data_IF_670865275198
#
_entry.id   IF_670865275198
#
_cell.length_a   1.000
_cell.length_b   1.000
_cell.length_c   1.000
_cell.angle_alpha   90.00
_cell.angle_beta   90.00
_cell.angle_gamma   90.00
#
_symmetry.space_group_name_H-M   'P 1'
#
loop_
_entity.id
_entity.type
_entity.pdbx_description
1 polymer ?
#
# COMPACT_ATOMS: atom_id res chain seq x y z
N UNK A 1 -16.72 -5.93 7.19
CA UNK A 1 -16.00 -6.76 8.38
C UNK A 1 -14.66 -6.27 9.14
N UNK A 2 -14.59 -6.45 10.27
CA UNK A 2 -13.63 -6.32 10.85
C UNK A 2 -12.44 -7.60 10.41
N UNK A 3 -11.53 -7.36 10.00
CA UNK A 3 -10.34 -8.14 9.94
C UNK A 3 -9.82 -9.02 11.01
N UNK A 4 -9.96 -9.99 11.51
CA UNK A 4 -9.73 -10.76 12.36
C UNK A 4 -8.69 -10.29 12.88
N UNK A 5 -8.38 -10.08 14.16
CA UNK A 5 -6.78 -9.48 14.52
C UNK A 5 -5.50 -10.69 13.92
N UNK A 6 -5.94 -11.91 14.12
CA UNK A 6 -5.15 -12.70 13.45
C UNK A 6 -4.67 -12.29 12.23
N UNK A 7 -6.19 -12.11 11.17
CA UNK A 7 -5.60 -12.09 10.08
C UNK A 7 -4.82 -10.93 9.08
N UNK A 8 -4.86 -9.51 10.67
CA UNK A 8 -4.06 -8.55 10.13
C UNK A 8 -2.55 -8.68 10.68
N UNK A 9 -2.38 -9.09 11.98
CA UNK A 9 -1.29 -9.72 11.92
C UNK A 9 -0.08 -10.93 10.79
N UNK A 10 -1.35 -11.73 10.07
CA UNK A 10 -0.71 -12.44 9.07
C UNK A 10 0.11 -11.09 7.88
N UNK A 11 -0.88 -10.25 7.44
CA UNK A 11 -0.92 -9.40 6.45
C UNK A 11 0.51 -8.94 6.86
N UNK A 12 1.09 -8.12 8.05
CA UNK A 12 2.07 -7.20 8.70
C UNK A 12 3.06 -8.53 8.15
N UNK A 13 2.82 -9.63 8.61
CA UNK A 13 4.16 -10.32 8.39
C UNK A 13 4.52 -10.88 6.98
N UNK A 14 3.47 -10.78 6.37
CA UNK A 14 3.84 -11.13 5.11
C UNK A 14 4.33 -10.11 4.44
N UNK A 15 3.62 -8.67 4.47
CA UNK A 15 4.31 -7.25 4.15
C UNK A 15 6.08 -7.31 4.51
N UNK A 16 6.24 -7.45 6.20
CA UNK A 16 7.73 -7.18 6.49
C UNK A 16 8.48 -8.34 6.09
N UNK A 17 8.15 -9.71 5.87
CA UNK A 17 8.87 -10.52 4.81
C UNK A 17 8.97 -9.72 3.49
N UNK A 18 8.50 -9.15 2.85
CA UNK A 18 8.61 -8.94 1.48
C UNK A 18 9.54 -7.70 0.87
N UNK A 19 9.71 -7.25 2.25
CA UNK A 19 10.42 -6.00 2.92
C UNK A 19 11.94 -6.18 3.14
N UNK A 20 11.74 -7.10 4.32
CA UNK A 20 13.40 -7.82 4.96
C UNK A 20 13.70 -8.40 3.57
N UNK A 21 13.28 -9.22 2.50
CA UNK A 21 13.88 -9.44 1.10
C UNK A 21 14.38 -8.73 0.14
N UNK A 22 13.78 -7.57 -0.09
CA UNK A 22 13.56 -6.32 -0.68
C UNK A 22 15.43 -6.09 -0.24
N UNK A 23 15.12 -5.61 0.71
CA UNK A 23 16.28 -4.98 1.50
C UNK A 23 17.80 -6.20 1.92
N UNK A 24 17.49 -7.47 2.16
CA UNK A 24 18.72 -8.25 2.57
C UNK A 24 19.18 -8.42 0.94
N UNK A 25 18.28 -9.22 0.28
CA UNK A 25 19.07 -9.55 -0.82
C UNK A 25 19.50 -8.49 -2.35
N UNK A 26 18.92 -7.33 -2.24
CA UNK A 26 19.09 -6.31 -3.40
C UNK A 26 19.82 -5.28 -2.65
N UNK A 27 18.91 -4.67 -1.96
CA UNK A 27 19.70 -3.11 -1.27
C UNK A 27 21.37 -3.11 -0.67
N UNK A 28 21.23 -4.08 0.44
CA UNK A 28 22.62 -4.44 0.84
C UNK A 28 23.72 -4.82 0.21
N UNK A 29 23.66 -5.98 -0.91
CA UNK A 29 24.59 -5.98 -1.73
C UNK A 29 25.34 -4.67 -2.55
N UNK A 30 24.13 -3.75 -2.98
CA UNK A 30 24.32 -2.79 -4.21
C UNK A 30 24.59 -1.51 -3.59
N UNK A 31 24.44 -1.72 -2.04
CA UNK A 31 24.39 -0.36 -1.17
C UNK A 31 23.71 0.48 -1.75
N UNK A 32 22.17 0.82 -2.13
CA UNK A 32 21.53 1.34 -2.08
C UNK A 32 21.51 2.71 -1.12
N UNK A 33 21.21 3.52 -1.34
CA UNK A 33 20.44 4.08 -0.24
C UNK A 33 19.02 5.18 -1.06
N UNK A 34 18.32 3.89 -0.15
CA UNK A 34 16.41 4.20 -0.89
C UNK A 34 15.91 5.12 -0.41
N UNK A 35 16.16 6.04 0.74
CA UNK A 35 15.71 7.30 1.77
C UNK A 35 15.37 6.53 3.24
N UNK A 36 14.29 7.28 3.70
CA UNK A 36 14.63 6.41 4.76
C UNK A 36 15.29 7.11 5.92
N UNK A 37 15.03 6.55 7.04
CA UNK A 37 16.08 6.91 8.35
C UNK A 37 17.56 6.86 8.26
N UNK A 38 17.69 5.48 7.83
CA UNK A 38 18.50 5.12 6.98
C UNK A 38 19.55 6.60 6.41
N UNK A 39 18.68 6.69 5.24
CA UNK A 39 19.30 7.81 3.57
C UNK A 39 19.69 8.71 5.39
N UNK A 40 18.76 9.92 5.82
CA UNK A 40 19.23 10.85 7.05
C UNK A 40 19.91 10.23 7.68
N UNK A 41 20.50 9.81 8.53
CA UNK A 41 21.65 8.95 9.48
C UNK A 41 23.08 9.10 8.84
N UNK A 42 22.99 8.41 7.54
CA UNK A 42 24.51 8.38 6.30
C UNK A 42 24.29 9.72 6.57
N UNK A 43 23.46 10.94 6.38
CA UNK A 43 24.08 12.34 5.77
C UNK A 43 24.05 12.80 7.12
N UNK A 44 23.72 12.92 8.52
CA UNK A 44 24.17 13.00 9.43
C UNK A 44 24.97 12.82 10.01
N UNK A 45 25.47 11.65 9.51
CA UNK A 45 26.80 11.16 9.86
C UNK A 45 28.07 12.02 9.33
N UNK A 46 27.52 12.33 7.55
CA UNK A 46 29.24 12.66 7.41
C UNK A 46 29.15 14.10 7.73
N UNK A 47 28.23 15.29 8.50
CA UNK A 47 27.88 16.39 8.92
C UNK A 47 28.37 16.54 10.74
N UNK A 48 27.91 15.27 11.41
CA UNK A 48 28.27 15.42 12.59
C UNK A 48 29.41 14.02 13.03
N UNK A 49 30.86 13.83 12.89
CA UNK A 49 31.65 12.93 13.16
C UNK A 49 31.91 12.61 14.23
N UNK A 50 31.57 11.19 15.04
CA UNK A 50 31.95 10.50 16.09
C UNK A 50 30.70 9.93 16.35
N UNK A 51 29.92 9.60 15.45
CA UNK A 51 28.35 9.00 15.89
C UNK A 51 28.36 7.82 14.86
N UNK A 52 28.15 6.70 15.37
CA UNK A 52 27.76 5.83 14.06
C UNK A 52 26.43 6.28 13.28
N UNK A 53 26.53 5.53 12.03
CA UNK A 53 25.19 5.90 11.54
C UNK A 53 23.79 4.98 12.12
N UNK A 54 24.04 3.88 12.43
CA UNK A 54 23.25 3.09 12.64
C UNK A 54 22.65 3.18 14.55
N UNK A 55 23.75 4.18 15.12
CA UNK A 55 23.38 4.97 16.35
C UNK A 55 21.80 5.69 16.55
N UNK A 56 22.67 6.62 14.88
CA UNK A 56 21.53 7.84 14.22
C UNK A 56 20.05 7.42 13.82
N UNK A 57 20.43 6.48 13.10
CA UNK A 57 18.96 5.90 12.92
C UNK A 57 18.55 5.38 13.79
N UNK A 58 18.85 4.11 14.75
CA UNK A 58 18.16 3.74 15.74
C UNK A 58 17.52 4.56 16.78
N UNK A 59 18.61 5.54 16.58
CA UNK A 59 17.80 6.81 17.65
C UNK A 59 16.57 7.76 17.34
N UNK A 60 16.91 8.08 15.68
CA UNK A 60 15.92 8.68 14.86
C UNK A 60 14.71 7.74 14.70
N UNK A 61 14.61 6.57 14.83
CA UNK A 61 13.31 5.05 14.83
C UNK A 61 12.86 5.53 15.94
N UNK A 62 13.49 5.37 17.04
CA UNK A 62 12.82 5.43 18.29
C UNK A 62 11.73 6.76 18.50
N UNK A 63 12.57 7.73 18.74
CA UNK A 63 11.73 9.24 18.57
C UNK A 63 10.87 9.21 17.63
N UNK A 64 10.95 8.82 16.63
CA UNK A 64 9.70 8.41 15.38
C UNK A 64 8.65 7.70 15.48
N UNK A 65 8.83 6.56 16.23
CA UNK A 65 7.60 5.72 16.85
C UNK A 65 6.93 6.46 18.00
N UNK A 66 7.84 7.20 18.89
CA UNK A 66 7.05 7.95 19.88
C UNK A 66 6.51 8.98 19.92
N UNK A 67 6.72 9.87 18.17
CA UNK A 67 5.66 10.87 17.85
C UNK A 67 4.55 9.66 17.44
N UNK A 68 5.07 8.83 16.60
CA UNK A 68 3.56 7.90 16.04
C UNK A 68 2.69 7.56 17.29
N UNK A 69 3.19 7.49 18.19
CA UNK A 69 2.30 7.25 19.41
C UNK A 69 1.70 8.10 19.68
N UNK A 70 2.23 9.48 20.17
CA UNK A 70 1.08 10.44 20.09
C UNK A 70 -0.07 10.81 19.43
N UNK A 71 0.50 10.80 17.76
CA UNK A 71 -0.34 11.46 16.72
C UNK A 71 -1.02 10.27 15.66
N UNK A 72 -0.64 8.80 16.18
CA UNK A 72 -1.63 8.19 15.50
C UNK A 72 -2.12 7.07 16.57
N UNK A 73 -1.65 7.33 17.60
CA UNK A 73 -2.32 6.45 18.56
C UNK A 73 -1.87 5.01 18.80
N UNK A 74 -1.95 4.18 20.24
CA UNK A 74 -1.20 3.30 20.68
C UNK A 74 -1.56 2.30 20.07
N UNK A 75 -2.66 1.86 19.40
CA UNK A 75 -2.35 0.46 18.35
C UNK A 75 -1.62 0.68 17.10
N UNK A 76 -1.10 1.87 16.48
CA UNK A 76 -0.10 2.08 15.46
C UNK A 76 1.13 1.78 16.20
N UNK A 77 1.60 2.12 17.36
CA UNK A 77 3.06 2.13 17.95
C UNK A 77 2.85 0.65 18.14
N UNK A 78 1.93 -0.66 18.88
CA UNK A 78 2.23 -1.53 18.85
C UNK A 78 2.41 -2.36 17.85
N UNK A 79 1.91 -2.02 16.41
CA UNK A 79 2.20 -2.38 15.05
C UNK A 79 3.26 -2.22 14.80
N UNK A 80 3.50 -1.51 14.90
CA UNK A 80 5.15 -0.87 14.30
C UNK A 80 5.90 -1.54 15.18
N UNK A 81 5.99 -1.27 16.31
CA UNK A 81 6.94 -1.69 17.10
C UNK A 81 7.43 -3.48 16.93
N UNK A 82 6.33 -4.29 16.64
CA UNK A 82 5.88 -5.77 16.07
C UNK A 82 6.83 -5.60 14.69
N UNK A 83 6.61 -5.02 14.28
CA UNK A 83 7.01 -5.02 12.32
C UNK A 83 8.55 -4.59 12.75
N UNK A 84 9.06 -3.82 13.25
CA UNK A 84 10.56 -3.55 13.64
C UNK A 84 11.30 -4.85 13.70
N UNK A 85 10.81 -5.32 15.36
CA UNK A 85 10.91 -6.42 15.78
C UNK A 85 11.47 -7.73 14.24
N UNK A 86 10.17 -8.09 13.70
CA UNK A 86 10.21 -8.85 13.04
C UNK A 86 10.95 -8.50 12.00
N UNK A 87 10.82 -7.57 11.36
CA UNK A 87 11.87 -7.05 10.12
C UNK A 87 13.73 -7.18 10.36
N UNK A 88 13.72 -6.99 11.72
CA UNK A 88 14.94 -7.35 12.03
C UNK A 88 15.61 -9.01 12.16
N UNK A 89 14.55 -9.65 12.44
CA UNK A 89 14.33 -10.94 12.81
C UNK A 89 14.68 -11.57 11.40
N UNK A 90 13.83 -11.47 10.36
CA UNK A 90 14.20 -11.59 9.36
C UNK A 90 15.31 -11.36 8.17
N UNK A 91 15.77 -10.06 8.91
CA UNK A 91 17.11 -9.86 8.32
C UNK A 91 18.50 -10.58 8.48
N UNK A 92 18.28 -10.55 9.77
CA UNK A 92 19.36 -11.80 10.60
C UNK A 92 19.13 -13.21 10.21
N UNK A 93 18.07 -14.09 9.93
CA UNK A 93 17.83 -15.13 9.55
C UNK A 93 18.27 -15.30 8.04
N UNK A 94 17.71 -14.20 7.09
CA UNK A 94 18.47 -14.61 5.97
C UNK A 94 19.80 -14.17 5.75
N UNK A 95 20.75 -13.79 6.74
CA UNK A 95 21.88 -13.24 6.72
C UNK A 95 22.92 -14.86 7.43
N UNK A 96 22.22 -15.63 8.15
CA UNK A 96 22.50 -17.03 8.47
C UNK A 96 22.33 -17.44 7.65
N UNK A 97 21.47 -17.84 6.86
CA UNK A 97 20.98 -18.87 5.84
C UNK A 97 21.46 -18.76 4.66
N UNK A 98 21.65 -17.57 4.44
CA UNK A 98 21.81 -16.77 2.60
C UNK A 98 22.97 -15.48 2.63
N UNK A 99 24.47 -16.11 3.36
CA UNK A 99 25.23 -14.66 3.44
C UNK A 99 25.65 -14.63 2.24
N UNK A 100 24.76 -13.33 2.00
CA UNK A 100 25.24 -12.35 0.51
C UNK A 100 26.54 -11.49 0.61
N UNK A 101 27.58 -11.73 -0.36
CA UNK A 101 28.52 -11.36 -0.33
C UNK A 101 28.03 -10.32 -1.58
N UNK A 102 27.72 -10.66 -2.65
CA UNK A 102 27.69 -9.82 -4.01
C UNK A 102 26.18 -9.89 -4.31
N UNK A 103 26.06 -8.84 -5.55
CA UNK A 103 24.43 -8.91 -6.35
C UNK A 103 24.58 -9.53 -7.09
N UNK A 104 23.09 -10.41 -7.19
CA UNK A 104 22.54 -11.17 -8.03
C UNK A 104 23.11 -10.71 -9.44
N UNK A 105 23.10 -9.78 -10.40
CA UNK A 105 23.85 -9.73 -11.21
C UNK A 105 24.61 -8.02 -11.33
N UNK A 106 24.74 -8.16 -12.29
CA UNK A 106 25.24 -6.73 -12.37
C UNK A 106 24.76 -5.42 -13.25
N UNK A 107 23.73 -5.53 -13.40
CA UNK A 107 22.73 -4.88 -13.22
C UNK A 107 21.82 -4.03 -12.53
N UNK A 108 22.47 -3.14 -11.63
CA UNK A 108 22.14 -2.37 -10.42
C UNK A 108 20.46 -1.63 -10.64
N UNK A 109 20.10 -1.00 -11.95
CA UNK A 109 18.68 -0.64 -12.20
C UNK A 109 17.86 -2.14 -11.94
N UNK A 110 18.00 -3.22 -12.39
CA UNK A 110 17.32 -4.01 -12.66
C UNK A 110 17.27 -4.36 -11.02
N UNK A 111 17.86 -4.72 -10.28
CA UNK A 111 18.26 -4.96 -8.90
C UNK A 111 17.15 -4.05 -8.07
N UNK A 112 17.98 -2.44 -8.38
CA UNK A 112 16.96 -1.62 -7.76
C UNK A 112 15.34 -1.56 -7.87
N UNK A 113 14.39 -1.93 -9.55
CA UNK A 113 13.21 -2.06 -9.80
C UNK A 113 12.90 -3.32 -8.83
N UNK A 114 13.44 -4.36 -8.86
CA UNK A 114 13.15 -5.76 -8.24
C UNK A 114 12.89 -5.19 -6.43
N UNK A 115 14.06 -4.75 -5.67
CA UNK A 115 14.36 -3.76 -4.71
C UNK A 115 12.48 -3.03 -4.38
N UNK A 116 12.59 -2.27 -5.47
CA UNK A 116 11.66 -0.95 -4.97
C UNK A 116 10.08 -1.97 -4.89
N UNK A 117 9.79 -3.20 -5.99
CA UNK A 117 8.97 -3.56 -6.19
C UNK A 117 8.83 -4.56 -4.22
N UNK A 118 9.26 -5.21 -4.06
CA UNK A 118 9.10 -5.86 -2.78
C UNK A 118 9.27 -4.99 -1.86
N UNK A 119 9.63 -4.04 -1.61
CA UNK A 119 9.24 -3.23 -0.84
C UNK A 119 8.47 -2.23 -0.90
N UNK A 120 7.92 -1.65 -1.72
CA UNK A 120 6.73 -1.21 -1.60
C UNK A 120 5.36 -1.68 -1.72
N UNK A 121 5.63 -3.16 -1.95
CA UNK A 121 4.10 -3.52 -2.12
C UNK A 121 3.98 -4.38 -0.41
N UNK A 122 5.38 -4.63 0.09
CA UNK A 122 5.26 -5.36 1.49
C UNK A 122 4.69 -4.23 2.14
N UNK A 123 5.54 -2.24 1.92
CA UNK A 123 4.92 -1.35 2.72
C UNK A 123 3.57 -1.12 2.51
N UNK A 124 3.18 -1.71 1.14
CA UNK A 124 1.41 -0.98 0.99
C UNK A 124 0.61 -2.25 1.75
N UNK A 125 0.92 -3.26 1.93
CA UNK A 125 0.13 -4.41 2.92
C UNK A 125 0.24 -3.80 4.59
N UNK A 126 1.43 -3.29 4.70
CA UNK A 126 1.88 -2.61 6.16
C UNK A 126 1.04 -1.12 6.61
N UNK A 127 0.99 -0.66 5.35
CA UNK A 127 0.05 1.09 5.30
C UNK A 127 -1.42 0.59 5.31
N UNK A 128 -1.50 -0.47 4.62
CA UNK A 128 -3.29 -0.67 4.96
C UNK A 128 -3.92 -1.46 6.04
N UNK A 129 -2.97 -2.18 6.86
CA UNK A 129 -3.39 -2.42 8.17
C UNK A 129 -3.08 -1.10 9.34
N UNK A 130 -2.91 0.14 8.83
CA UNK A 130 -2.69 1.08 9.87
C UNK A 130 -1.34 0.84 10.91
N UNK A 131 -0.34 0.60 9.91
CA UNK A 131 1.23 0.56 10.59
C UNK A 131 2.41 0.89 9.51
N UNK A 132 3.40 1.03 10.26
CA UNK A 132 4.28 1.32 9.40
C UNK A 132 5.73 0.60 10.05
N UNK A 133 6.44 0.10 8.91
CA UNK A 133 7.85 -0.40 9.05
C UNK A 133 8.92 0.54 9.96
N UNK A 134 9.38 1.90 10.35
CA UNK A 134 9.40 2.72 11.33
C UNK A 134 9.81 3.66 10.59
N UNK A 135 10.63 4.68 10.82
CA UNK A 135 11.80 5.92 10.13
C UNK A 135 10.82 6.58 9.32
N UNK A 136 11.19 7.14 8.33
CA UNK A 136 10.51 8.16 7.32
C UNK A 136 8.84 7.94 7.24
N UNK A 137 8.62 6.96 7.45
CA UNK A 137 7.17 6.11 6.81
C UNK A 137 6.22 7.15 7.82
N UNK A 138 6.39 7.03 8.95
CA UNK A 138 6.10 7.03 10.23
C UNK A 138 5.06 8.90 9.97
N UNK A 139 6.27 9.71 9.17
CA UNK A 139 6.22 11.06 8.88
C UNK A 139 5.24 11.17 7.78
N UNK A 140 5.26 10.58 6.98
CA UNK A 140 4.52 10.13 5.98
C UNK A 140 3.04 9.54 5.86
N UNK A 141 2.91 9.02 7.18
CA UNK A 141 2.05 8.58 7.97
C UNK A 141 1.22 9.78 8.20
N UNK A 142 1.67 10.44 8.77
CA UNK A 142 1.47 11.69 9.86
C UNK A 142 1.19 12.63 8.94
N UNK A 143 1.80 13.31 7.61
CA UNK A 143 1.24 14.07 6.84
C UNK A 143 0.03 13.79 6.43
N UNK A 144 0.08 12.57 5.89
CA UNK A 144 -1.24 11.40 5.28
C UNK A 144 -2.45 11.83 6.07
N UNK A 145 -2.15 11.90 7.58
CA UNK A 145 -3.62 12.32 8.38
C UNK A 145 -3.56 13.18 8.21
N UNK A 146 -3.08 14.62 8.37
CA UNK A 146 -3.36 15.96 8.43
C UNK A 146 -3.33 16.34 7.21
N UNK A 147 -3.17 16.18 6.10
CA UNK A 147 -3.11 17.00 4.71
C UNK A 147 -4.17 16.12 4.17
N UNK A 148 -4.91 14.95 4.46
CA UNK A 148 -5.83 14.11 3.73
C UNK A 148 -4.84 13.73 1.88
N UNK A 149 -3.85 13.48 2.27
CA UNK A 149 -3.28 12.99 1.15
C UNK A 149 -2.76 11.66 0.78
N UNK A 150 -2.70 11.05 -0.32
CA UNK A 150 -2.57 9.93 -0.88
C UNK A 150 -0.86 9.45 -0.01
N UNK A 151 -0.75 8.31 0.22
CA UNK A 151 0.53 7.66 1.32
C UNK A 151 2.02 8.06 0.10
N UNK A 152 1.55 7.44 -1.24
CA UNK A 152 3.07 7.81 -2.00
C UNK A 152 3.44 9.47 -2.18
N UNK A 153 2.35 10.25 -2.11
CA UNK A 153 2.48 11.64 -2.37
C UNK A 153 2.94 12.06 -0.95
N UNK A 154 2.86 11.20 0.12
CA UNK A 154 3.47 12.55 1.10
C UNK A 154 4.94 11.54 1.49
N UNK A 155 5.01 10.11 1.06
CA UNK A 155 6.27 9.58 1.04
C UNK A 155 7.29 10.78 -0.03
N UNK A 156 7.03 11.12 -1.60
CA UNK A 156 7.59 11.91 -2.53
C UNK A 156 7.80 12.63 -1.43
N UNK A 157 7.14 14.07 -0.53
CA UNK A 157 7.52 14.86 0.22
C UNK A 157 8.46 14.52 1.39
N UNK A 158 8.03 13.92 1.77
CA UNK A 158 9.13 13.20 3.07
C UNK A 158 10.28 13.00 2.71
N UNK A 159 10.60 11.80 1.86
CA UNK A 159 11.64 11.30 0.96
C UNK A 159 12.71 12.01 0.49
N UNK A 160 11.63 12.72 -0.51
CA UNK A 160 12.08 14.05 -1.61
C UNK A 160 13.42 14.80 -0.36
N UNK A 161 13.50 15.41 0.48
CA UNK A 161 14.35 15.68 0.99
C UNK A 161 15.76 15.15 1.80
N UNK A 162 15.78 13.95 1.60
CA UNK A 162 16.53 12.63 1.99
C UNK A 162 17.41 12.79 0.63
N UNK A 163 16.54 12.67 -0.50
CA UNK A 163 17.30 12.49 -1.91
C UNK A 163 17.67 13.87 -2.34
N UNK A 164 17.30 14.63 -1.95
CA UNK A 164 18.11 16.00 -2.05
C UNK A 164 19.46 16.31 -1.43
N UNK A 165 19.32 15.67 -0.24
CA UNK A 165 20.69 15.57 0.73
C UNK A 165 21.16 14.10 -0.36
N UNK A 166 21.24 13.34 -0.21
CA UNK A 166 21.97 12.52 -0.69
C UNK A 166 22.92 13.35 -2.63
N UNK A 167 21.87 14.06 -3.25
CA UNK A 167 22.94 14.56 -4.54
C UNK A 167 23.57 15.36 -3.98
N UNK A 168 23.51 16.15 -3.14
CA UNK A 168 24.83 17.25 -2.46
C UNK A 168 25.70 16.45 -1.64
N UNK A 169 25.68 15.77 -0.98
CA UNK A 169 26.53 14.87 -0.01
C UNK A 169 26.94 13.38 -0.26
N UNK A 170 26.24 12.55 -1.43
CA UNK A 170 26.26 11.32 -1.59
C UNK A 170 27.09 11.19 -3.21
N UNK A 171 26.95 12.49 -3.74
CA UNK A 171 27.43 12.43 -5.31
C UNK A 171 25.89 12.08 -6.33
N UNK A 172 26.35 12.58 -7.44
CA UNK A 172 24.94 12.76 -8.46
C UNK A 172 24.66 11.31 -8.93
N UNK A 173 25.14 10.16 -8.69
CA UNK A 173 25.05 8.67 -8.97
C UNK A 173 24.21 8.28 -8.24
N UNK A 174 24.11 8.23 -7.09
CA UNK A 174 23.59 8.08 -5.58
C UNK A 174 22.25 8.99 -5.33
N UNK A 175 22.48 9.78 -6.07
CA UNK A 175 21.03 10.57 -6.39
C UNK A 175 20.08 10.84 -7.12
N UNK A 176 20.41 9.93 -8.04
CA UNK A 176 19.62 9.69 -9.70
C UNK A 176 19.27 8.09 -8.95
N UNK A 177 19.80 7.41 -8.64
CA UNK A 177 19.49 5.92 -7.82
C UNK A 177 18.21 6.20 -6.79
N UNK A 178 18.66 7.37 -5.99
CA UNK A 178 17.51 7.51 -4.78
C UNK A 178 16.51 8.05 -5.98
N UNK A 179 16.34 9.23 -6.48
CA UNK A 179 15.30 9.71 -7.14
C UNK A 179 14.17 8.71 -7.93
N UNK A 180 14.82 7.49 -8.48
CA UNK A 180 14.22 6.60 -9.48
C UNK A 180 13.57 5.99 -8.03
N UNK A 181 14.52 5.03 -7.19
CA UNK A 181 13.70 4.30 -6.35
C UNK A 181 12.69 5.32 -5.33
N UNK A 182 12.86 6.16 -5.32
CA UNK A 182 11.84 7.15 -4.60
C UNK A 182 10.32 6.86 -5.32
N UNK A 183 10.48 7.08 -6.63
CA UNK A 183 9.44 7.69 -7.93
C UNK A 183 9.12 6.46 -7.49
N UNK A 184 9.40 5.11 -8.39
CA UNK A 184 8.64 3.86 -8.20
C UNK A 184 8.08 3.68 -6.67
N UNK A 185 8.64 3.98 -5.84
CA UNK A 185 7.98 3.25 -4.71
C UNK A 185 6.97 4.28 -4.10
N UNK A 186 6.92 5.32 -4.77
CA UNK A 186 5.44 6.29 -4.09
C UNK A 186 4.54 5.88 -5.21
N UNK A 187 4.37 5.52 -6.15
CA UNK A 187 3.85 4.61 -7.48
C UNK A 187 3.21 3.76 -7.05
N UNK A 188 4.19 2.60 -7.07
CA UNK A 188 3.58 1.09 -6.45
C UNK A 188 3.13 1.35 -5.20
N UNK A 189 3.13 1.56 -4.15
CA UNK A 189 2.70 2.19 -2.87
C UNK A 189 1.25 1.99 -3.10
N UNK A 190 0.95 3.76 -3.89
CA UNK A 190 -0.37 4.34 -4.26
C UNK A 190 -1.18 2.94 -5.13
N UNK A 191 -0.82 2.55 -5.99
CA UNK A 191 -1.30 1.73 -6.64
C UNK A 191 -1.49 0.18 -6.23
N UNK A 192 -0.67 -0.05 -5.52
CA UNK A 192 -0.97 -1.35 -4.53
C UNK A 192 -2.28 -1.32 -3.13
N UNK A 193 -2.12 0.00 -2.73
CA UNK A 193 -3.14 0.32 -2.00
C UNK A 193 -4.39 0.50 -2.13
N UNK A 194 -4.46 1.34 -3.79
CA UNK A 194 -5.64 1.29 -4.29
C UNK A 194 -6.36 -0.09 -4.90
N UNK A 195 -5.35 -1.35 -4.84
CA UNK A 195 -5.45 -2.58 -5.29
C UNK A 195 -5.92 -2.95 -4.12
N UNK A 196 -5.55 -3.03 -3.15
CA UNK A 196 -6.53 -3.74 -1.85
C UNK A 196 -7.58 -3.27 -1.39
N UNK A 197 -7.69 -2.01 -1.32
CA UNK A 197 -9.18 -1.02 -0.54
C UNK A 197 -10.19 -0.87 -1.91
N UNK A 198 -9.23 -1.30 -3.03
CA UNK A 198 -10.70 -1.26 -4.11
C UNK A 198 -11.87 -1.96 -4.33
N UNK A 199 -12.78 -0.92 -4.32
CA UNK A 199 -14.59 -1.25 -4.81
C UNK A 199 -14.45 -1.23 -5.56
N UNK A 200 -15.75 -2.11 -6.72
CA UNK A 200 -16.41 -2.64 -7.70
C UNK A 200 -17.62 -1.52 -7.78
N UNK A 201 -17.57 -0.96 -8.24
CA UNK A 201 -19.42 -0.56 -8.98
C UNK A 201 -19.94 -1.74 -10.26
N UNK A 202 -21.22 -1.46 -10.23
CA UNK A 202 -22.01 -2.52 -10.77
C UNK A 202 -22.74 -1.39 -11.67
N UNK A 203 -22.70 -0.96 -12.86
CA UNK A 203 -24.25 -0.58 -13.60
C UNK A 203 -24.98 -1.90 -14.22
N UNK A 204 -26.18 -2.47 -13.67
CA UNK A 204 -26.56 -3.67 -14.40
C UNK A 204 -28.04 -3.45 -15.37
N UNK A 205 -28.00 -3.70 -16.18
CA UNK A 205 -29.18 -3.74 -17.37
C UNK A 205 -29.25 -5.15 -17.27
N UNK A 206 -30.63 -5.42 -16.96
CA UNK A 206 -31.25 -6.66 -16.66
C UNK A 206 -33.18 -7.44 -16.54
N UNK A 207 -33.27 -7.60 -17.50
CA UNK A 207 -35.05 -8.12 -17.34
C UNK A 207 -34.84 -8.42 -16.00
N UNK A 208 -33.95 -9.53 -15.02
CA UNK A 208 -34.03 -10.30 -14.20
C UNK A 208 -33.51 -9.36 -12.37
N UNK A 209 -33.83 -7.65 -12.35
CA UNK A 209 -33.41 -7.30 -11.54
C UNK A 209 -34.19 -7.14 -10.16
N UNK A 210 -35.24 -8.08 -10.34
CA UNK A 210 -35.46 -8.56 -8.72
C UNK A 210 -34.88 -9.59 -8.04
N UNK A 211 -34.46 -10.58 -8.83
CA UNK A 211 -33.95 -11.67 -8.79
C UNK A 211 -32.03 -11.31 -8.04
N UNK A 212 -31.55 -10.45 -8.73
CA UNK A 212 -30.10 -9.47 -8.89
C UNK A 212 -30.36 -8.79 -7.58
N UNK A 213 -31.19 -7.92 -7.43
CA UNK A 213 -31.49 -7.26 -6.05
C UNK A 213 -31.62 -7.68 -4.97
N UNK A 214 -32.54 -9.19 -5.15
CA UNK A 214 -32.39 -9.63 -3.90
C UNK A 214 -31.37 -10.51 -3.06
N UNK A 215 -30.00 -10.63 -4.35
CA UNK A 215 -28.88 -11.44 -3.99
C UNK A 215 -28.16 -10.23 -3.45
N UNK A 216 -28.30 -8.41 -3.80
CA UNK A 216 -27.30 -7.90 -3.54
C UNK A 216 -27.83 -7.51 -2.23
N UNK A 217 -28.95 -7.03 -1.87
CA UNK A 217 -29.14 -6.90 -0.56
C UNK A 217 -29.50 -7.70 0.78
N UNK A 218 -29.43 -9.04 -0.17
CA UNK A 218 -29.78 -10.14 0.79
C UNK A 218 -28.81 -11.16 1.24
N UNK A 219 -28.09 -11.38 0.40
CA UNK A 219 -26.78 -12.26 0.67
C UNK A 219 -25.46 -11.65 0.31
N UNK A 220 -25.03 -10.37 -0.32
CA UNK A 220 -23.99 -9.52 -0.09
C UNK A 220 -23.93 -8.44 1.20
N UNK A 221 -25.63 -8.08 1.24
CA UNK A 221 -25.49 -7.11 2.44
C UNK A 221 -25.36 -5.89 2.15
N UNK A 222 -25.06 -5.69 0.81
CA UNK A 222 -25.04 -4.00 0.35
C UNK A 222 -26.10 -3.27 -0.50
N UNK A 223 -26.15 -2.31 -0.48
CA UNK A 223 -27.02 -1.01 -0.98
C UNK A 223 -26.86 -1.77 -2.44
N UNK A 224 -28.35 -0.81 -2.94
CA UNK A 224 -28.31 -1.10 -4.68
C UNK A 224 -29.31 -0.16 -5.37
N UNK A 225 -29.37 0.70 -6.32
CA UNK A 225 -30.16 1.91 -6.43
C UNK A 225 -30.95 1.40 -7.50
N UNK A 226 -32.54 1.35 -7.54
CA UNK A 226 -32.87 0.69 -9.18
C UNK A 226 -33.45 1.55 -9.83
N UNK A 227 -32.99 2.46 -11.17
CA UNK A 227 -33.25 2.90 -12.30
C UNK A 227 -34.62 2.21 -12.95
N UNK A 228 -35.92 2.78 -12.29
CA UNK A 228 -36.90 2.50 -13.56
C UNK A 228 -37.39 3.07 -14.73
N UNK A 229 -37.76 2.26 -15.83
CA UNK A 229 -37.57 3.01 -17.32
C UNK A 229 -36.35 3.15 -17.85
N UNK A 230 -35.46 2.13 -17.94
CA UNK A 230 -34.55 2.86 -18.85
C UNK A 230 -35.07 2.00 -20.18
N UNK A 231 -34.26 2.71 -21.76
CA UNK A 231 -35.15 2.14 -22.87
C UNK A 231 -33.62 1.64 -23.21
N UNK A 232 -34.08 0.82 -23.80
CA UNK A 232 -32.90 0.54 -24.94
C UNK A 232 -32.84 1.70 -26.58
N UNK A 233 -32.06 1.92 -26.59
CA UNK A 233 -32.06 3.40 -27.71
C UNK A 233 -32.14 2.16 -29.34
N UNK A 234 -31.61 0.54 -28.88
CA UNK A 234 -31.95 -0.02 -30.81
C UNK A 234 -33.63 -0.63 -30.81
N UNK A 235 -33.39 -1.28 -29.54
CA UNK A 235 -35.05 -2.49 -29.87
C UNK A 235 -35.64 -1.85 -28.86
N UNK A 236 -35.83 -0.26 -28.61
CA UNK A 236 -37.20 0.12 -27.44
C UNK A 236 -37.36 -0.63 -26.45
N UNK A 237 -37.14 -1.22 -26.01
CA UNK A 237 -37.59 -2.88 -24.87
C UNK A 237 -37.13 -1.96 -23.59
N UNK A 238 -37.83 -1.49 -22.63
CA UNK A 238 -37.89 -1.04 -21.86
C UNK A 238 -37.05 -2.43 -20.37
N UNK A 239 -35.95 -2.15 -20.08
CA UNK A 239 -35.77 -2.88 -19.38
C UNK A 239 -35.29 -2.08 -17.49
N UNK A 240 -34.62 -2.13 -16.61
CA UNK A 240 -34.31 -1.71 -15.47
C UNK A 240 -32.75 -2.05 -15.31
N UNK A 241 -32.42 -0.70 -14.73
CA UNK A 241 -31.16 -0.66 -14.14
C UNK A 241 -30.64 -0.59 -13.07
N UNK A 242 -29.69 -1.77 -12.67
CA UNK A 242 -29.35 -1.24 -11.07
C UNK A 242 -28.21 -0.71 -11.27
N UNK A 243 -27.75 0.07 -9.94
CA UNK A 243 -26.61 0.30 -9.31
C UNK A 243 -25.85 0.23 -8.32
N UNK A 244 -25.11 -0.79 -8.42
CA UNK A 244 -24.29 -1.01 -6.79
C UNK A 244 -22.93 -1.10 -7.01
N UNK A 245 -22.16 -0.91 -5.57
CA UNK A 245 -21.18 -0.74 -4.68
C UNK A 245 -21.21 -2.25 -3.82
N UNK A 246 -19.73 -2.86 -4.45
CA UNK A 246 -19.45 -4.10 -3.84
C UNK A 246 -18.03 -3.95 -3.46
N UNK A 247 -17.51 -4.59 -2.50
CA UNK A 247 -15.90 -4.66 -1.99
C UNK A 247 -15.62 -6.08 -3.24
N UNK A 248 -14.55 -6.17 -3.46
CA UNK A 248 -13.68 -6.60 -4.56
C UNK A 248 -13.88 -8.32 -4.43
N UNK A 249 -13.72 -8.38 -2.97
CA UNK A 249 -14.14 -9.98 -3.05
C UNK A 249 -15.53 -10.23 -3.40
N UNK A 250 -16.67 -9.73 -3.01
CA UNK A 250 -17.86 -9.97 -3.95
C UNK A 250 -18.35 -9.65 -5.16
N UNK A 251 -17.70 -8.31 -5.76
CA UNK A 251 -17.71 -8.89 -7.01
C UNK A 251 -17.26 -9.59 -8.03
N UNK A 252 -16.19 -10.66 -7.25
CA UNK A 252 -16.47 -12.31 -8.45
C UNK A 252 -17.70 -12.60 -7.92
N UNK A 253 -18.55 -12.97 -6.97
CA UNK A 253 -19.65 -13.42 -6.73
C UNK A 253 -20.94 -12.87 -7.77
N UNK A 254 -21.01 -11.45 -7.30
CA UNK A 254 -21.99 -10.86 -8.15
C UNK A 254 -22.21 -11.03 -9.66
N UNK A 255 -20.53 -10.87 -10.34
CA UNK A 255 -20.52 -11.24 -11.40
C UNK A 255 -20.90 -12.64 -11.70
N UNK A 256 -20.52 -13.71 -11.24
CA UNK A 256 -21.01 -15.52 -11.18
C UNK A 256 -22.51 -15.00 -11.37
N UNK A 257 -22.91 -14.48 -10.46
CA UNK A 257 -24.47 -14.88 -10.29
C UNK A 257 -25.36 -13.63 -10.87
N UNK A 258 -25.03 -12.69 -11.56
CA UNK A 258 -25.65 -12.05 -12.65
C UNK A 258 -25.65 -13.02 -13.97
N UNK A 259 -24.36 -14.03 -14.27
CA UNK A 259 -24.71 -14.34 -15.11
C UNK A 259 -25.60 -15.36 -15.61
N UNK A 260 -25.00 -16.33 -14.44
CA UNK A 260 -26.10 -17.11 -13.95
C UNK A 260 -27.63 -16.78 -14.24
N UNK A 261 -28.68 -15.84 -13.67
CA UNK A 261 -29.66 -15.05 -13.61
C UNK A 261 -30.28 -14.57 -15.21
N UNK A 262 -29.08 -13.58 -15.79
CA UNK A 262 -29.65 -13.26 -16.66
C UNK A 262 -28.35 -13.29 -17.65
N UNK A 263 -27.98 -14.21 -18.68
CA UNK A 263 -26.67 -14.68 -19.56
C UNK A 263 -26.66 -13.26 -20.47
N UNK A 264 -28.23 -12.67 -21.05
CA UNK A 264 -28.16 -11.33 -21.71
C UNK A 264 -28.22 -10.14 -20.93
N UNK A 265 -27.49 -9.90 -19.77
CA UNK A 265 -27.93 -8.51 -18.85
C UNK A 265 -26.49 -7.66 -19.30
N UNK A 266 -26.34 -6.45 -19.78
CA UNK A 266 -25.03 -5.62 -19.83
C UNK A 266 -24.98 -5.66 -18.45
N UNK A 267 -23.38 -5.36 -18.81
CA UNK A 267 -23.16 -4.85 -17.04
C UNK A 267 -22.11 -4.38 -17.22
N UNK A 268 -21.95 -2.88 -16.53
CA UNK A 268 -20.75 -2.18 -17.02
C UNK A 268 -19.92 -2.25 -15.01
N UNK A 269 -18.72 -2.58 -15.41
CA UNK A 269 -18.17 -3.01 -13.85
C UNK A 269 -16.49 -2.04 -14.14
N UNK A 270 -16.77 -0.83 -12.70
CA UNK A 270 -15.83 -0.22 -12.63
C UNK A 270 -15.10 -0.23 -11.54
N UNK A 271 -13.70 0.16 -11.63
CA UNK A 271 -13.53 0.41 -10.01
C UNK A 271 -13.22 1.34 -9.37
N UNK A 272 -13.66 1.38 -8.57
CA UNK A 272 -13.06 3.33 -7.45
C UNK A 272 -13.05 3.18 -6.31
N UNK A 273 -11.63 3.96 -6.05
CA UNK A 273 -11.66 4.34 -4.61
C UNK A 273 -12.01 5.07 -3.77
N UNK A 274 -12.20 5.68 -4.54
CA UNK A 274 -13.36 6.97 -3.40
C UNK A 274 -14.98 7.12 -3.59
N UNK A 275 -15.68 6.36 -1.90
CA UNK A 275 -16.61 5.93 -2.58
C UNK A 275 -17.43 6.27 -1.04
N UNK A 276 -18.22 7.34 -1.05
CA UNK A 276 -18.90 7.99 0.23
C UNK A 276 -20.01 7.59 0.68
N UNK A 277 -20.34 7.11 1.57
CA UNK A 277 -21.73 6.63 2.05
C UNK A 277 -21.91 5.64 3.27
N UNK A 278 -22.93 5.46 3.29
CA UNK A 278 -23.24 4.91 4.48
C UNK A 278 -22.99 3.20 3.90
N UNK A 279 -22.24 2.34 4.98
CA UNK A 279 -21.34 1.35 4.62
C UNK A 279 -19.94 0.88 3.79
N UNK A 280 -19.91 2.35 3.52
CA UNK A 280 -18.39 2.88 2.74
C UNK A 280 -17.58 3.84 3.74
N UNK A 281 -16.36 4.35 3.49
CA UNK A 281 -16.01 5.82 3.87
C UNK A 281 -16.80 6.60 4.46
N UNK A 282 -16.58 7.28 5.46
CA UNK A 282 -17.79 8.39 6.17
C UNK A 282 -16.44 9.54 5.26
N UNK A 283 -17.16 10.30 5.29
CA UNK A 283 -16.74 12.10 4.99
C UNK A 283 -15.58 12.43 6.10
#
# INVERSE_FOLDING_TARGET
MKVSTVNSYLIISVGTFMMAAGIYFFEFPNGFSTGGVSGIAIILNRLINGISPTKIASALNLLLILVGLFVLGRKFAFKTAFISMLLTLFLNLFESIFPMTKPFTNQKLLELFIDMILISIGAALIFNEEASSGGTDIIALIIKKIFKVKIGKALLIVDGFVVLGAFLLLGVEIGFFSLFALVIRALVVDSAIESLKGTKFFIIITNEHTRILSFITKELDRGATLLNNCEGAYEKNKKKAIISVVEKKQAVDLKHKIKELDPNAFTIIGTSSDIIGNGFSSL
#
